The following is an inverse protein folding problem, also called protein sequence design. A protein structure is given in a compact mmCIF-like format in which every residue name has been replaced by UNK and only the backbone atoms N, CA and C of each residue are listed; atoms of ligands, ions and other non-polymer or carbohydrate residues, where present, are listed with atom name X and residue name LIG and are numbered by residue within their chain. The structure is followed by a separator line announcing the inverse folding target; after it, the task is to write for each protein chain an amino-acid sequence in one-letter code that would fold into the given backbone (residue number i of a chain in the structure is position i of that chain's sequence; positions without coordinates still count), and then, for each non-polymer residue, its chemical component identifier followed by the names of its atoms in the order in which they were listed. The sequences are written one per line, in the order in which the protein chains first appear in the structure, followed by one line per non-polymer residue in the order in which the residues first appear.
data_IF_526297498954
#
_entry.id   IF_526297498954
#
_cell.length_a   1.000
_cell.length_b   1.000
_cell.length_c   1.000
_cell.angle_alpha   90.00
_cell.angle_beta   90.00
_cell.angle_gamma   90.00
#
_symmetry.space_group_name_H-M   'P 1'
#
loop_
_entity.id
_entity.type
_entity.pdbx_description
1 polymer ?
#
# COMPACT_ATOMS: atom_id res chain seq x y z
N UNK A 1 24.79 47.84 -27.10
CA UNK A 1 24.27 46.58 -26.93
C UNK A 1 24.89 45.78 -25.98
N UNK A 2 26.55 46.10 -25.55
CA UNK A 2 26.53 44.41 -24.63
C UNK A 2 26.33 44.57 -23.44
N UNK A 3 25.26 45.87 -22.92
CA UNK A 3 24.66 45.74 -21.52
C UNK A 3 23.54 45.38 -21.43
N UNK A 4 22.88 45.11 -22.26
CA UNK A 4 20.93 44.51 -22.46
C UNK A 4 21.44 42.85 -22.66
N UNK A 5 22.42 42.22 -23.32
CA UNK A 5 22.75 41.14 -23.36
C UNK A 5 22.89 40.21 -22.07
N UNK A 6 23.30 41.27 -21.24
CA UNK A 6 23.85 40.84 -20.29
C UNK A 6 22.92 40.66 -19.00
N UNK A 7 21.60 41.45 -18.60
CA UNK A 7 20.74 41.85 -18.20
C UNK A 7 19.63 40.74 -18.70
N UNK A 8 19.35 40.47 -19.86
CA UNK A 8 18.36 39.20 -20.86
C UNK A 8 19.25 37.99 -20.25
N UNK A 9 20.81 37.60 -20.07
CA UNK A 9 21.06 36.58 -19.70
C UNK A 9 20.94 36.47 -18.20
N UNK A 10 20.85 37.14 -17.59
CA UNK A 10 20.98 37.19 -15.76
C UNK A 10 19.40 36.99 -15.78
N UNK A 11 18.39 37.50 -16.49
CA UNK A 11 17.01 37.47 -16.21
C UNK A 11 16.58 35.63 -16.87
N UNK A 12 17.12 35.17 -17.50
CA UNK A 12 16.90 33.59 -18.21
C UNK A 12 17.48 33.00 -16.98
N UNK A 13 18.12 33.40 -16.29
CA UNK A 13 18.81 32.28 -15.47
C UNK A 13 18.01 32.06 -14.29
N UNK A 14 17.66 33.32 -13.48
CA UNK A 14 16.46 33.45 -12.80
C UNK A 14 15.01 32.88 -13.22
N UNK A 15 14.98 32.76 -14.45
CA UNK A 15 13.55 32.24 -14.80
C UNK A 15 13.83 30.68 -14.47
N UNK A 16 15.22 30.45 -15.22
CA UNK A 16 15.66 28.85 -14.83
C UNK A 16 15.66 28.38 -13.45
N UNK A 17 16.28 28.70 -12.82
CA UNK A 17 16.37 28.57 -11.49
C UNK A 17 14.95 28.65 -10.88
N UNK A 18 14.33 29.66 -10.95
CA UNK A 18 12.49 29.49 -10.17
C UNK A 18 12.11 27.86 -11.13
N UNK A 19 12.31 27.85 -12.30
CA UNK A 19 11.57 26.17 -12.40
C UNK A 19 12.27 25.23 -12.18
N UNK A 20 13.50 25.56 -11.13
CA UNK A 20 14.01 23.94 -11.27
C UNK A 20 14.02 23.90 -9.36
N UNK A 21 13.46 24.52 -8.61
CA UNK A 21 12.99 24.41 -6.90
C UNK A 21 11.67 24.02 -7.28
N UNK A 22 10.76 24.74 -8.16
CA UNK A 22 9.47 23.73 -8.20
C UNK A 22 9.33 22.76 -9.21
N UNK A 23 10.14 21.34 -9.06
CA UNK A 23 9.57 20.09 -9.11
C UNK A 23 8.05 20.19 -9.50
N UNK A 24 7.06 19.74 -10.00
CA UNK A 24 5.80 19.47 -9.97
C UNK A 24 5.50 18.89 -9.14
N UNK A 25 4.87 18.48 -8.00
CA UNK A 25 4.35 18.13 -7.32
C UNK A 25 3.90 17.19 -8.42
N UNK A 26 3.77 16.22 -8.35
CA UNK A 26 3.15 15.44 -9.98
C UNK A 26 1.95 14.95 -9.14
N UNK A 27 1.36 15.48 -9.97
CA UNK A 27 -0.38 15.49 -9.39
C UNK A 27 -0.53 14.16 -9.43
N UNK A 28 -0.72 13.35 -8.31
CA UNK A 28 -1.36 12.04 -8.57
C UNK A 28 -2.23 11.85 -9.47
N UNK A 29 -2.33 10.89 -10.11
CA UNK A 29 -2.60 10.52 -11.10
C UNK A 29 -4.41 10.04 -10.54
N UNK A 30 -5.34 10.62 -10.90
CA UNK A 30 -6.94 10.47 -10.45
C UNK A 30 -6.81 9.00 -9.72
N UNK A 31 -7.27 8.94 -8.91
CA UNK A 31 -8.11 7.79 -8.25
C UNK A 31 -9.17 6.97 -9.40
N UNK A 32 -9.02 5.28 -9.88
CA UNK A 32 -9.63 5.16 -10.62
C UNK A 32 -11.22 4.34 -9.85
N UNK A 33 -11.09 4.50 -8.48
CA UNK A 33 -12.65 4.31 -8.26
C UNK A 33 -13.22 4.98 -7.25
N UNK A 34 -12.89 6.25 -7.25
CA UNK A 34 -13.49 7.30 -6.73
C UNK A 34 -13.08 8.38 -7.08
N UNK A 35 -13.65 9.27 -7.81
CA UNK A 35 -13.25 10.87 -8.09
C UNK A 35 -13.47 11.66 -6.80
N UNK A 36 -12.89 12.48 -7.27
CA UNK A 36 -12.82 13.78 -6.16
C UNK A 36 -14.13 14.50 -5.84
N UNK A 37 -14.84 14.54 -6.74
CA UNK A 37 -16.23 14.87 -6.86
C UNK A 37 -16.96 13.91 -5.98
N UNK A 38 -16.86 13.03 -6.26
CA UNK A 38 -17.72 11.85 -5.62
C UNK A 38 -17.03 11.73 -3.91
N UNK A 39 -16.13 11.86 -3.59
CA UNK A 39 -15.37 11.59 -2.59
C UNK A 39 -15.84 12.95 -1.76
N UNK A 40 -15.46 13.71 -2.32
CA UNK A 40 -16.22 15.44 -1.82
C UNK A 40 -17.67 15.35 -1.29
N UNK A 41 -18.62 14.92 -2.14
CA UNK A 41 -20.32 14.79 -1.97
C UNK A 41 -20.12 13.27 -0.43
N UNK A 42 -19.49 11.89 -0.60
CA UNK A 42 -19.63 11.20 0.21
C UNK A 42 -18.88 11.69 1.67
N UNK A 43 -17.58 12.51 1.69
CA UNK A 43 -16.95 13.11 3.10
C UNK A 43 -16.77 14.49 3.11
N UNK A 44 -18.09 15.42 3.22
CA UNK A 44 -18.15 16.79 2.74
C UNK A 44 -17.51 17.49 4.00
N UNK A 45 -17.24 17.01 5.33
CA UNK A 45 -16.78 17.42 6.06
C UNK A 45 -15.42 17.77 6.49
N UNK A 46 -14.47 17.09 5.31
CA UNK A 46 -13.41 17.09 5.14
C UNK A 46 -12.51 16.93 3.38
N UNK A 47 -11.49 18.16 3.22
CA UNK A 47 -10.74 18.73 1.92
C UNK A 47 -10.13 17.64 1.81
N UNK A 48 -10.10 16.43 1.02
CA UNK A 48 -9.12 15.67 0.19
C UNK A 48 -8.47 15.52 -0.30
N UNK A 49 -6.87 15.51 -0.40
CA UNK A 49 -6.15 15.89 -1.41
C UNK A 49 -6.07 14.56 -2.20
N UNK A 50 -5.99 14.29 -3.32
CA UNK A 50 -5.27 12.87 -3.74
C UNK A 50 -3.46 12.72 -3.47
N UNK A 51 -2.79 11.73 -2.60
CA UNK A 51 -1.27 11.83 -2.55
C UNK A 51 -0.94 10.61 -3.02
N UNK A 52 -1.43 9.38 -3.61
CA UNK A 52 -1.12 8.24 -4.54
C UNK A 52 -2.02 7.35 -5.09
N UNK A 53 -2.45 7.47 -6.71
CA UNK A 53 -3.20 6.30 -6.76
C UNK A 53 -2.54 4.93 -6.64
N UNK A 54 -1.30 4.63 -5.89
CA UNK A 54 -0.67 3.09 -5.92
C UNK A 54 -0.57 2.64 -7.14
N UNK A 55 -0.25 3.78 -7.94
CA UNK A 55 -0.75 2.44 -9.61
C UNK A 55 -1.63 1.81 -9.82
N UNK A 56 -2.77 2.41 -9.41
CA UNK A 56 -4.31 1.84 -10.44
C UNK A 56 -5.13 0.67 -8.72
N UNK A 57 -3.66 0.62 -7.60
CA UNK A 57 -4.36 -0.66 -6.94
C UNK A 57 -5.37 0.05 -5.92
N UNK A 58 -5.37 1.38 -5.48
CA UNK A 58 -5.41 1.92 -4.73
C UNK A 58 -5.48 3.50 -4.27
N UNK A 59 -6.15 4.07 -3.09
CA UNK A 59 -5.68 5.10 -3.44
C UNK A 59 -5.06 6.05 -1.79
N UNK A 60 -4.46 6.54 -1.83
CA UNK A 60 -4.00 7.26 -0.31
C UNK A 60 -4.11 9.10 -0.64
N UNK A 61 -5.03 9.63 0.69
CA UNK A 61 -6.00 10.79 0.53
C UNK A 61 -4.62 11.62 1.91
N UNK A 62 -4.48 12.60 1.79
CA UNK A 62 -4.68 13.33 2.86
C UNK A 62 -5.86 14.26 3.15
N UNK A 63 -6.42 14.33 3.90
CA UNK A 63 -7.29 15.53 4.91
C UNK A 63 -6.24 17.13 5.12
N UNK A 64 -6.54 18.01 4.82
CA UNK A 64 -5.98 19.47 5.68
C UNK A 64 -6.06 19.56 7.09
N UNK A 65 -6.39 18.57 7.71
CA UNK A 65 -6.16 18.38 9.50
C UNK A 65 -5.12 17.34 9.45
N UNK A 66 -4.33 16.07 8.55
CA UNK A 66 -3.79 15.30 8.46
C UNK A 66 -4.64 14.53 8.84
N UNK A 67 -5.69 13.96 8.52
CA UNK A 67 -6.16 12.54 8.43
C UNK A 67 -5.78 12.06 7.36
N UNK A 68 -5.77 10.88 7.14
CA UNK A 68 -5.23 9.74 6.26
C UNK A 68 -6.36 9.28 5.88
N UNK A 69 -6.41 8.49 4.50
CA UNK A 69 -7.30 7.50 4.18
C UNK A 69 -6.51 6.55 3.10
N UNK A 70 -6.60 5.60 3.37
CA UNK A 70 -6.32 4.59 2.76
C UNK A 70 -7.39 3.35 2.14
N UNK A 71 -7.53 4.12 0.43
CA UNK A 71 -8.52 3.03 -0.12
C UNK A 71 -7.72 1.61 -1.08
N UNK A 72 -7.58 0.29 -1.13
CA UNK A 72 -6.75 -0.68 -1.38
C UNK A 72 -7.88 -1.56 -1.73
N UNK A 73 -7.73 -2.25 -3.24
CA UNK A 73 -8.45 -2.86 -3.82
C UNK A 73 -7.62 -3.88 -3.97
N UNK A 74 -8.30 -5.20 -3.31
CA UNK A 74 -7.47 -6.53 -3.62
C UNK A 74 -8.23 -7.35 -4.82
N UNK A 75 -7.64 -7.86 -5.67
CA UNK A 75 -8.99 -8.98 -6.75
C UNK A 75 -8.16 -10.23 -6.42
N UNK A 76 -8.68 -11.16 -6.41
CA UNK A 76 -8.64 -12.45 -6.27
C UNK A 76 -8.49 -13.50 -7.69
N UNK A 77 -8.25 -14.87 -7.63
CA UNK A 77 -7.96 -15.29 -8.69
C UNK A 77 -9.97 -16.03 -9.34
N UNK A 78 -10.39 -16.05 -8.25
CA UNK A 78 -11.73 -16.20 -8.45
C UNK A 78 -12.46 -15.96 -7.09
N UNK A 79 -13.82 -16.08 -7.11
CA UNK A 79 -15.03 -15.45 -6.18
C UNK A 79 -14.60 -16.47 -4.84
N UNK A 80 -14.15 -17.93 -4.75
CA UNK A 80 -14.18 -18.39 -3.36
C UNK A 80 -13.16 -17.92 -2.77
N UNK A 81 -11.99 -17.94 -4.04
CA UNK A 81 -10.72 -17.32 -2.99
C UNK A 81 -10.50 -16.28 -2.62
N UNK A 82 -11.82 -14.72 -3.16
CA UNK A 82 -12.09 -13.35 -2.47
C UNK A 82 -12.57 -13.68 -1.37
N UNK A 83 -13.29 -15.02 -1.03
CA UNK A 83 -14.53 -15.22 0.06
C UNK A 83 -13.29 -15.64 0.99
N UNK A 84 -12.75 -16.15 1.25
CA UNK A 84 -12.02 -16.66 1.81
C UNK A 84 -10.91 -15.73 2.58
N UNK A 85 -10.22 -15.18 1.80
CA UNK A 85 -9.13 -13.65 2.09
C UNK A 85 -10.69 -12.58 3.05
N UNK A 86 -11.13 -12.53 2.54
CA UNK A 86 -12.06 -11.58 3.10
C UNK A 86 -12.71 -11.92 4.26
N UNK A 87 -12.98 -13.71 4.34
CA UNK A 87 -13.19 -13.55 5.87
C UNK A 87 -11.74 -13.34 7.07
N UNK A 88 -10.49 -13.42 6.48
CA UNK A 88 -9.48 -13.34 7.23
C UNK A 88 -9.09 -12.13 7.05
N UNK A 89 -9.51 -10.42 6.48
CA UNK A 89 -9.78 -9.79 6.55
C UNK A 89 -10.58 -8.78 7.62
N UNK A 90 -11.96 -9.68 7.56
CA UNK A 90 -12.75 -9.36 8.83
C UNK A 90 -12.23 -10.06 10.08
N UNK A 91 -11.85 -11.13 10.21
CA UNK A 91 -11.25 -11.88 11.02
C UNK A 91 -10.13 -10.42 12.10
N UNK A 92 -9.26 -10.16 11.13
CA UNK A 92 -7.91 -9.14 11.80
C UNK A 92 -8.62 -8.15 12.23
N UNK A 93 -9.64 -7.42 11.12
CA UNK A 93 -9.98 -6.26 11.92
C UNK A 93 -10.89 -5.98 13.09
N UNK A 94 -11.72 -6.98 13.52
CA UNK A 94 -12.38 -7.61 14.76
C UNK A 94 -11.63 -7.66 15.98
N UNK A 95 -10.51 -8.16 15.59
CA UNK A 95 -9.51 -8.22 16.31
C UNK A 95 -9.22 -6.84 17.45
N UNK A 96 -9.27 -5.88 16.53
CA UNK A 96 -9.26 -4.45 16.87
C UNK A 96 -9.93 -3.47 16.99
N UNK A 97 -11.25 -3.72 16.63
CA UNK A 97 -12.61 -3.08 16.58
C UNK A 97 -14.11 -3.76 16.34
N UNK A 98 -14.96 -3.59 17.25
CA UNK A 98 -16.25 -4.03 16.98
C UNK A 98 -16.64 -3.89 15.54
N UNK A 99 -17.31 -4.65 14.84
CA UNK A 99 -17.56 -5.10 13.23
C UNK A 99 -19.15 -4.96 13.30
N UNK A 100 -20.01 -4.49 12.52
CA UNK A 100 -21.37 -4.36 11.75
C UNK A 100 -21.17 -4.84 10.44
N UNK A 101 -22.74 -5.52 10.26
CA UNK A 101 -22.50 -5.94 8.60
C UNK A 101 -23.44 -4.42 8.47
N UNK A 102 -22.99 -4.32 6.51
CA UNK A 102 -23.54 -3.17 6.10
C UNK A 102 -24.36 -3.27 4.71
N UNK A 103 -25.41 -3.61 4.31
CA UNK A 103 -26.27 -3.29 3.24
C UNK A 103 -25.49 -2.98 2.03
N UNK A 104 -25.89 -3.25 0.73
CA UNK A 104 -25.99 -2.51 0.17
C UNK A 104 -24.42 -1.60 -0.43
N UNK A 105 -23.28 -2.65 -0.07
CA UNK A 105 -22.02 -2.29 -0.28
C UNK A 105 -21.16 -4.07 -0.57
N UNK A 106 -21.26 -3.95 -2.14
CA UNK A 106 -20.26 -5.28 -2.51
C UNK A 106 -21.44 -6.18 -2.13
N UNK A 107 -21.25 -7.65 -2.46
CA UNK A 107 -21.80 -8.71 -2.03
C UNK A 107 -21.53 -8.71 -0.20
N UNK A 108 -21.13 -8.80 0.43
CA UNK A 108 -20.41 -8.54 1.98
C UNK A 108 -19.78 -7.59 2.34
N UNK A 109 -20.37 -6.66 3.10
CA UNK A 109 -19.86 -5.53 3.66
C UNK A 109 -19.65 -5.61 5.64
N UNK A 110 -18.83 -5.36 5.71
CA UNK A 110 -17.96 -4.89 6.76
C UNK A 110 -17.55 -3.58 7.50
N UNK A 111 -18.32 -3.26 8.58
CA UNK A 111 -17.58 -1.81 9.09
C UNK A 111 -17.71 -1.54 10.95
N UNK A 112 -16.44 -0.76 10.92
CA UNK A 112 -15.60 -0.61 12.82
C UNK A 112 -15.39 0.79 12.64
N UNK A 113 -15.14 1.21 14.33
CA UNK A 113 -14.02 1.84 14.18
C UNK A 113 -13.35 1.19 15.57
N UNK A 114 -11.89 1.70 15.74
CA UNK A 114 -11.38 1.40 17.26
C UNK A 114 -12.24 1.69 18.17
N UNK A 115 -11.90 1.38 19.18
CA UNK A 115 -12.29 1.76 20.98
C UNK A 115 -11.82 2.93 21.26
N UNK A 116 -12.66 4.04 21.82
CA UNK A 116 -12.23 5.20 22.02
C UNK A 116 -10.88 5.31 22.87
N UNK A 117 -10.52 4.37 23.39
CA UNK A 117 -8.89 4.98 24.18
C UNK A 117 -7.94 3.60 23.40
N UNK A 118 -8.08 3.36 22.15
CA UNK A 118 -7.37 2.46 21.65
C UNK A 118 -5.63 3.80 21.09
N UNK A 119 -4.79 3.31 21.09
CA UNK A 119 -3.80 3.91 20.71
C UNK A 119 -3.88 4.92 19.47
N UNK A 120 -4.26 3.87 18.36
CA UNK A 120 -4.05 4.15 17.39
C UNK A 120 -5.99 4.32 16.85
N UNK A 121 -6.73 5.66 16.91
CA UNK A 121 -7.71 5.66 16.20
C UNK A 121 -8.14 5.37 14.68
N UNK A 122 -9.11 4.53 14.45
CA UNK A 122 -9.48 4.00 13.33
C UNK A 122 -10.69 4.07 12.51
N UNK A 123 -11.32 4.26 11.37
CA UNK A 123 -12.75 3.98 10.92
C UNK A 123 -12.29 3.30 9.51
N UNK A 124 -12.75 2.08 9.64
CA UNK A 124 -12.67 1.05 8.62
C UNK A 124 -14.02 0.48 7.78
N UNK A 125 -14.21 0.38 6.49
CA UNK A 125 -14.88 -0.68 5.87
C UNK A 125 -13.94 -1.58 5.15
N UNK A 126 -14.43 -2.72 4.87
CA UNK A 126 -14.20 -3.87 4.14
C UNK A 126 -15.84 -4.60 3.46
N UNK A 127 -15.18 -4.63 1.83
CA UNK A 127 -16.24 -5.08 1.52
C UNK A 127 -15.74 -6.07 -0.26
N UNK A 128 -16.49 -7.31 0.52
CA UNK A 128 -16.09 -8.22 -0.98
C UNK A 128 -17.04 -8.03 -2.25
N UNK A 129 -16.70 -8.02 -3.20
CA UNK A 129 -17.36 -8.31 -4.63
C UNK A 129 -17.21 -9.10 -5.53
N UNK A 130 -17.67 -9.96 -6.07
CA UNK A 130 -16.90 -10.83 -6.72
C UNK A 130 -15.60 -11.54 -6.20
N UNK A 131 -14.84 -10.95 -7.20
CA UNK A 131 -13.56 -11.58 -6.98
C UNK A 131 -12.96 -10.69 -6.54
N UNK A 132 -13.04 -9.42 -6.18
CA UNK A 132 -12.53 -8.35 -5.62
C UNK A 132 -12.53 -7.99 -4.00
N UNK A 133 -12.00 -7.30 -3.02
CA UNK A 133 -12.07 -7.04 -1.62
C UNK A 133 -11.70 -5.47 -1.64
N UNK A 134 -12.60 -4.81 -1.70
CA UNK A 134 -12.27 -3.24 -1.41
C UNK A 134 -11.85 -3.22 0.46
N UNK A 135 -10.78 -2.20 0.92
CA UNK A 135 -10.63 -1.99 2.15
C UNK A 135 -10.44 -0.41 2.20
N UNK A 136 -11.16 0.53 2.82
CA UNK A 136 -10.93 1.64 3.30
C UNK A 136 -10.82 2.14 4.66
N UNK A 137 -9.85 2.48 4.88
CA UNK A 137 -9.24 2.96 6.49
C UNK A 137 -9.11 4.70 6.37
N UNK A 138 -9.49 5.49 7.12
CA UNK A 138 -9.44 6.28 7.97
C UNK A 138 -8.82 6.69 8.71
N UNK A 139 -7.64 7.40 9.34
CA UNK A 139 -6.72 7.41 10.40
C UNK A 139 -7.05 9.00 10.60
N UNK A 140 -7.86 9.34 11.70
CA UNK A 140 -8.02 10.67 11.96
C UNK A 140 -7.21 10.86 12.87
N UNK A 141 -6.30 12.43 12.46
CA UNK A 141 -5.52 13.28 13.74
C UNK A 141 -6.33 13.95 14.57
N UNK A 142 -5.45 13.80 15.79
CA UNK A 142 -6.58 14.30 17.22
C UNK A 142 -7.73 14.00 17.67
N UNK A 143 -8.50 13.39 16.93
CA UNK A 143 -9.70 12.71 17.40
C UNK A 143 -10.06 11.63 17.50
N UNK A 144 -11.08 11.16 18.01
CA UNK A 144 -11.66 9.85 17.66
C UNK A 144 -12.28 9.50 16.50
N UNK A 145 -12.15 8.20 16.15
CA UNK A 145 -12.73 7.52 15.39
C UNK A 145 -14.50 7.09 15.78
N UNK A 146 -15.72 7.93 14.85
CA UNK A 146 -17.07 8.07 15.60
C UNK A 146 -17.44 7.64 14.48
N UNK A 147 -18.93 7.76 14.95
CA UNK A 147 -20.05 7.33 13.10
C UNK A 147 -20.23 8.65 12.54
N UNK A 148 -19.44 9.81 13.21
CA UNK A 148 -19.79 11.21 12.43
C UNK A 148 -18.49 10.81 11.25
N UNK A 149 -17.73 10.01 11.72
CA UNK A 149 -16.87 9.29 10.31
C UNK A 149 -16.91 8.23 9.76
N UNK A 150 -17.41 7.07 10.28
CA UNK A 150 -17.75 5.48 9.97
C UNK A 150 -19.03 5.81 8.54
N UNK A 151 -19.85 6.41 9.22
CA UNK A 151 -20.79 6.94 7.96
C UNK A 151 -20.46 7.30 6.58
N UNK A 152 -19.79 8.60 6.65
CA UNK A 152 -19.17 9.26 5.23
C UNK A 152 -18.08 7.93 4.60
N UNK A 153 -17.17 7.82 5.51
CA UNK A 153 -17.07 6.74 5.05
C UNK A 153 -17.19 5.54 4.32
N UNK A 154 -18.49 4.87 4.63
CA UNK A 154 -19.37 3.86 4.49
C UNK A 154 -19.86 4.30 3.00
N UNK A 155 -20.62 5.37 3.07
CA UNK A 155 -20.62 6.03 1.64
C UNK A 155 -19.73 6.34 0.69
N UNK A 156 -18.21 6.57 0.87
CA UNK A 156 -17.27 6.71 0.01
C UNK A 156 -17.14 5.16 -0.48
N UNK A 157 -17.02 4.24 0.33
CA UNK A 157 -16.96 2.67 -0.07
C UNK A 157 -18.35 2.09 -1.25
N UNK A 158 -19.19 2.31 -0.72
CA UNK A 158 -20.05 2.55 -1.46
C UNK A 158 -20.27 3.06 -2.92
N UNK A 159 -19.65 4.00 -3.03
CA UNK A 159 -18.94 4.41 -4.33
C UNK A 159 -17.69 3.46 -5.31
N UNK A 160 -16.92 3.43 -4.40
CA UNK A 160 -15.69 3.12 -4.71
C UNK A 160 -16.05 1.30 -4.87
N UNK A 161 -16.57 0.30 -4.65
CA UNK A 161 -16.66 -0.48 -4.86
C UNK A 161 -17.29 -0.96 -5.91
N UNK A 162 -18.37 -0.20 -6.08
CA UNK A 162 -18.87 -0.54 -7.42
C UNK A 162 -17.89 0.22 -9.37
N UNK A 163 -17.15 0.87 -8.73
CA UNK A 163 -15.76 0.66 -9.09
C UNK A 163 -14.50 0.17 -9.43
N UNK A 164 -14.52 -1.29 -8.40
CA UNK A 164 -13.40 -2.04 -8.00
C UNK A 164 -12.77 -3.27 -9.26
N UNK A 165 -13.64 -3.39 -10.28
CA UNK A 165 -13.27 -3.71 -11.76
C UNK A 165 -12.38 -2.60 -12.57
N UNK A 166 -11.88 -1.09 -12.11
CA UNK A 166 -11.48 -0.62 -12.69
C UNK A 166 -9.74 -0.73 -12.63
N UNK A 167 -9.75 -1.66 -11.36
CA UNK A 167 -8.90 -1.89 -10.88
C UNK A 167 -7.44 -2.54 -11.96
N UNK A 168 -6.14 -1.47 -11.96
CA UNK A 168 -5.02 -2.24 -12.80
C UNK A 168 -4.36 -3.41 -12.46
N UNK A 169 -4.96 -4.26 -11.72
CA UNK A 169 -4.85 -5.43 -11.28
C UNK A 169 -5.06 -6.58 -12.25
N UNK A 170 -4.05 -7.35 -12.73
CA UNK A 170 -4.26 -7.94 -13.23
C UNK A 170 -3.60 -9.91 -13.07
N UNK A 171 -3.94 -10.59 -13.50
CA UNK A 171 -3.35 -11.90 -13.02
C UNK A 171 -2.43 -12.48 -14.32
N UNK A 172 -1.23 -13.48 -13.52
CA UNK A 172 -0.18 -13.09 -14.94
C UNK A 172 1.20 -12.98 -14.76
N UNK A 173 2.37 -12.50 -16.11
CA UNK A 173 3.47 -12.10 -15.45
C UNK A 173 3.53 -11.11 -14.77
N UNK A 174 4.77 -10.99 -13.85
CA UNK A 174 5.05 -9.61 -13.67
C UNK A 174 6.08 -9.59 -13.62
N UNK A 175 7.22 -8.02 -13.91
CA UNK A 175 8.78 -7.73 -14.09
C UNK A 175 9.43 -8.25 -12.44
N UNK A 176 8.58 -7.38 -11.52
CA UNK A 176 8.84 -7.77 -10.30
C UNK A 176 9.66 -9.33 -9.46
N UNK A 177 8.20 -9.80 -9.75
CA UNK A 177 8.37 -11.31 -9.48
C UNK A 177 7.99 -12.55 -10.52
N UNK A 178 9.60 -13.75 -10.83
CA UNK A 178 9.22 -14.33 -11.45
C UNK A 178 8.83 -15.56 -10.53
N UNK A 179 8.45 -16.94 -11.12
CA UNK A 179 7.99 -18.24 -10.89
C UNK A 179 9.44 -18.83 -10.20
N UNK A 180 10.65 -18.47 -10.86
CA UNK A 180 11.83 -18.87 -9.87
C UNK A 180 11.97 -18.30 -8.60
N UNK A 181 11.70 -17.19 -8.72
CA UNK A 181 12.19 -16.44 -7.02
C UNK A 181 10.86 -16.87 -5.35
N UNK A 182 10.17 -17.62 -6.43
CA UNK A 182 9.18 -18.47 -5.62
C UNK A 182 10.04 -19.58 -5.05
N UNK A 183 10.56 -20.15 -5.97
CA UNK A 183 11.09 -21.45 -5.60
C UNK A 183 11.53 -21.63 -4.13
N UNK A 184 11.18 -22.49 -3.27
CA UNK A 184 11.54 -23.01 -1.89
C UNK A 184 10.71 -22.00 -0.92
N UNK A 185 9.78 -20.94 -1.27
CA UNK A 185 9.04 -19.79 -0.81
C UNK A 185 7.67 -20.09 -0.76
N UNK A 186 7.05 -21.15 -2.00
CA UNK A 186 5.31 -21.27 -2.46
C UNK A 186 5.82 -22.63 -2.94
N UNK A 187 4.36 -23.35 -2.78
CA UNK A 187 4.54 -24.34 -3.81
C UNK A 187 4.36 -24.26 -5.30
N UNK A 188 5.50 -24.02 -6.18
CA UNK A 188 5.45 -23.60 -7.41
C UNK A 188 4.32 -24.11 -8.72
N UNK A 189 3.78 -25.27 -8.00
CA UNK A 189 3.22 -26.53 -8.79
C UNK A 189 1.37 -25.61 -8.79
N UNK A 190 1.45 -24.61 -7.81
CA UNK A 190 0.19 -24.20 -7.53
C UNK A 190 0.07 -22.49 -7.41
N UNK A 191 1.47 -21.90 -7.90
CA UNK A 191 1.64 -20.88 -7.80
C UNK A 191 0.68 -19.90 -8.84
N UNK A 192 -0.31 -19.18 -7.89
CA UNK A 192 -0.64 -17.68 -8.43
C UNK A 192 0.35 -16.32 -8.65
N UNK A 193 0.31 -16.11 -10.13
CA UNK A 193 0.99 -14.23 -9.91
C UNK A 193 -0.03 -13.37 -10.21
N UNK A 194 0.20 -12.43 -9.44
CA UNK A 194 -1.27 -11.09 -9.44
C UNK A 194 -0.33 -9.90 -9.63
N UNK A 195 -0.23 -9.08 -10.83
CA UNK A 195 0.30 -7.64 -10.82
C UNK A 195 -0.74 -6.91 -9.67
N UNK A 196 -0.43 -6.71 -8.52
CA UNK A 196 -1.38 -5.56 -8.20
C UNK A 196 -0.76 -3.68 -7.81
N UNK A 197 -0.11 -3.78 -8.76
CA UNK A 197 0.41 -1.99 -9.82
C UNK A 197 1.19 -2.01 -10.30
N UNK A 198 1.00 -0.87 -11.23
CA UNK A 198 2.86 -0.65 -12.08
C UNK A 198 3.71 -1.87 -11.77
N UNK A 199 3.82 -0.84 -9.96
CA UNK A 199 4.85 -0.76 -9.49
C UNK A 199 5.27 -2.37 -8.62
N UNK A 200 4.05 -3.03 -8.33
CA UNK A 200 3.28 -3.99 -7.32
C UNK A 200 3.28 -5.22 -8.03
N UNK A 201 3.76 -6.04 -7.10
CA UNK A 201 3.07 -7.66 -7.50
C UNK A 201 2.76 -8.44 -6.36
N UNK A 202 2.37 -9.61 -6.14
CA UNK A 202 2.25 -10.61 -5.46
C UNK A 202 2.19 -11.88 -6.21
N UNK A 203 3.12 -12.74 -5.40
CA UNK A 203 2.91 -14.29 -5.65
C UNK A 203 2.18 -15.17 -4.28
N UNK A 204 1.25 -16.11 -4.29
CA UNK A 204 0.69 -16.94 -3.89
C UNK A 204 0.71 -17.91 -4.25
N UNK A 205 0.71 -18.88 -3.43
CA UNK A 205 0.26 -20.77 -3.37
C UNK A 205 -1.20 -21.02 -3.05
N UNK A 206 -1.52 -22.02 -3.19
CA UNK A 206 -3.12 -22.52 -3.03
C UNK A 206 -3.12 -22.24 -1.02
N UNK A 207 -2.04 -22.78 -0.40
CA UNK A 207 -2.07 -21.91 1.07
C UNK A 207 -2.33 -20.76 1.53
N UNK A 208 -1.90 -19.96 0.69
CA UNK A 208 -1.92 -18.57 0.74
C UNK A 208 -0.71 -18.26 1.19
N UNK A 209 0.48 -18.79 1.25
CA UNK A 209 1.42 -18.11 1.83
C UNK A 209 1.93 -17.12 0.40
N UNK A 210 2.60 -15.68 0.78
CA UNK A 210 2.67 -15.46 -0.08
C UNK A 210 3.75 -14.49 0.09
N UNK A 211 4.03 -14.45 -1.44
CA UNK A 211 5.54 -13.31 -1.79
C UNK A 211 4.85 -11.98 -2.41
N UNK A 212 5.79 -10.75 -1.74
CA UNK A 212 5.03 -9.54 -2.25
C UNK A 212 6.12 -8.48 -2.91
N UNK A 213 5.80 -7.95 -4.00
CA UNK A 213 7.09 -7.18 -4.75
C UNK A 213 6.14 -5.53 -4.31
N UNK A 214 6.45 -4.63 -3.65
CA UNK A 214 5.40 -3.29 -4.07
C UNK A 214 7.06 -2.16 -4.52
N UNK A 215 7.26 -1.14 -5.37
CA UNK A 215 8.38 -0.22 -6.06
C UNK A 215 7.21 0.89 -5.51
N UNK A 216 7.38 1.79 -4.30
CA UNK A 216 6.91 3.08 -4.60
C UNK A 216 7.84 4.19 -4.91
N UNK A 217 7.60 5.25 -5.11
CA UNK A 217 8.30 6.83 -5.60
C UNK A 217 8.17 7.39 -3.91
N UNK A 218 8.93 7.45 -3.63
CA UNK A 218 9.30 7.75 -1.80
C UNK A 218 11.08 8.82 -2.12
N UNK A 219 10.87 9.53 -0.53
CA UNK A 219 11.65 10.32 -0.20
C UNK A 219 12.91 9.42 0.66
N UNK A 220 14.63 9.78 0.11
CA UNK A 220 15.37 8.83 1.09
C UNK A 220 15.61 9.04 2.54
N UNK A 221 14.85 10.20 2.87
CA UNK A 221 14.63 10.49 4.16
C UNK A 221 13.71 9.49 5.29
N UNK A 222 12.55 9.57 4.24
CA UNK A 222 11.42 8.42 4.29
C UNK A 222 11.68 7.35 5.10
N UNK A 223 12.72 6.58 3.88
CA UNK A 223 12.87 5.41 4.04
C UNK A 223 14.34 5.09 5.03
N UNK A 224 15.15 6.20 5.00
CA UNK A 224 15.58 5.84 6.53
C UNK A 224 15.25 6.24 7.72
N UNK A 225 14.38 6.75 7.56
CA UNK A 225 13.59 6.59 8.91
C UNK A 225 12.74 5.80 9.28
N UNK A 226 12.33 5.09 8.57
CA UNK A 226 11.90 3.40 8.41
C UNK A 226 12.96 2.15 9.00
N UNK A 227 14.34 2.88 8.69
CA UNK A 227 15.27 1.72 9.27
C UNK A 227 15.51 1.91 10.73
N UNK A 228 15.57 3.37 10.99
CA UNK A 228 15.86 3.51 12.39
C UNK A 228 14.58 3.24 13.55
N UNK A 229 13.43 3.03 13.06
CA UNK A 229 12.26 2.94 13.75
C UNK A 229 12.50 1.80 14.68
N UNK A 230 12.26 1.75 15.35
CA UNK A 230 12.23 0.84 16.98
C UNK A 230 10.58 -0.03 16.43
N UNK A 231 10.51 -1.86 16.64
CA UNK A 231 9.50 -1.79 16.07
C UNK A 231 9.77 -3.29 16.59
N UNK A 232 8.42 -4.14 16.83
CA UNK A 232 8.41 -5.64 17.37
C UNK A 232 9.13 -6.88 16.72
N UNK A 233 9.92 -6.46 15.39
CA UNK A 233 10.53 -7.27 14.43
C UNK A 233 12.06 -6.93 14.79
N UNK A 234 13.11 -8.19 14.56
CA UNK A 234 14.67 -7.93 14.58
C UNK A 234 14.92 -7.80 13.14
N UNK A 235 15.32 -6.58 13.20
CA UNK A 235 16.08 -5.78 12.67
C UNK A 235 17.57 -5.97 12.17
N UNK A 236 17.62 -6.03 10.72
CA UNK A 236 19.17 -6.50 10.33
C UNK A 236 19.64 -5.46 9.02
N UNK A 237 20.42 -5.05 8.72
CA UNK A 237 21.76 -3.92 7.92
C UNK A 237 21.95 -4.96 7.08
N UNK A 238 21.33 -5.09 5.55
CA UNK A 238 21.54 -5.46 4.41
C UNK A 238 22.46 -4.69 3.02
N UNK A 239 24.25 -4.24 3.15
CA UNK A 239 24.71 -3.08 3.36
C UNK A 239 24.99 -3.67 1.50
N UNK A 240 24.96 -4.81 1.35
CA UNK A 240 24.96 -5.46 -0.12
C UNK A 240 24.16 -4.67 -1.10
N UNK A 241 22.91 -4.54 -0.59
CA UNK A 241 21.95 -3.66 -1.46
C UNK A 241 21.90 -2.30 -1.41
N UNK A 242 23.06 -1.99 -0.28
CA UNK A 242 23.19 -0.16 -0.58
C UNK A 242 23.45 -0.04 0.75
N UNK A 243 23.34 1.57 1.23
CA UNK A 243 23.34 1.99 2.49
C UNK A 243 22.33 2.50 3.02
N UNK A 244 20.92 2.15 2.20
CA UNK A 244 19.49 2.56 2.72
C UNK A 244 19.02 1.41 3.16
N UNK A 245 19.51 0.05 2.83
CA UNK A 245 18.88 -1.64 2.82
C UNK A 245 18.77 -1.86 4.28
N UNK A 246 17.49 -2.54 4.67
CA UNK A 246 17.53 -3.54 5.79
C UNK A 246 16.59 -4.36 5.67
N UNK A 247 16.60 -5.28 6.22
CA UNK A 247 15.37 -6.47 6.91
C UNK A 247 14.84 -6.40 7.82
N UNK A 248 13.47 -7.07 8.46
CA UNK A 248 12.52 -7.56 9.65
C UNK A 248 12.55 -8.78 9.09
N UNK A 249 12.22 -9.36 10.33
CA UNK A 249 11.67 -10.93 10.57
C UNK A 249 11.98 -10.96 12.15
N UNK A 250 11.13 -12.41 12.24
CA UNK A 250 10.69 -12.81 13.37
C UNK A 250 9.99 -11.84 14.68
N UNK A 251 9.04 -11.15 14.08
CA UNK A 251 8.13 -10.21 14.74
C UNK A 251 7.60 -10.91 15.98
N UNK A 252 7.25 -10.06 16.87
CA UNK A 252 6.37 -10.39 18.16
C UNK A 252 5.03 -10.19 18.35
N UNK A 253 4.47 -9.01 16.78
CA UNK A 253 3.57 -8.50 16.65
C UNK A 253 3.06 -8.88 15.12
N UNK A 254 1.72 -9.11 14.54
CA UNK A 254 1.34 -9.40 13.48
C UNK A 254 1.82 -10.56 12.42
N UNK A 255 2.22 -10.86 11.50
CA UNK A 255 2.80 -11.82 11.24
C UNK A 255 4.04 -12.24 11.74
N UNK A 256 4.23 -13.04 12.94
CA UNK A 256 5.44 -13.35 13.14
C UNK A 256 6.48 -14.20 12.43
N UNK A 257 6.25 -15.13 11.24
CA UNK A 257 6.31 -15.47 10.55
C UNK A 257 6.84 -14.61 8.79
N UNK A 258 6.85 -13.49 9.24
CA UNK A 258 7.13 -12.60 8.34
C UNK A 258 7.94 -12.21 7.98
N UNK A 259 8.83 -12.08 6.86
CA UNK A 259 10.03 -11.71 6.39
C UNK A 259 9.91 -10.76 5.28
N UNK A 260 10.22 -9.44 5.94
CA UNK A 260 10.73 -8.12 4.92
C UNK A 260 11.93 -7.43 4.86
N UNK A 261 12.45 -7.33 3.37
CA UNK A 261 13.50 -6.32 3.02
C UNK A 261 13.10 -5.46 2.72
N UNK A 262 13.68 -3.99 2.58
CA UNK A 262 13.41 -2.73 2.13
C UNK A 262 14.71 -2.67 1.35
N UNK A 263 14.74 -1.38 0.05
CA UNK A 263 15.57 -1.23 -0.42
C UNK A 263 15.17 0.38 -0.53
N UNK A 264 16.01 1.12 -1.17
CA UNK A 264 16.21 2.38 -1.70
C UNK A 264 17.06 2.72 -2.78
N UNK A 265 16.85 2.85 -3.90
CA UNK A 265 17.67 3.30 -4.51
C UNK A 265 16.63 4.69 -6.02
N UNK A 266 17.48 5.26 -6.33
CA UNK A 266 16.83 6.94 -7.60
C UNK A 266 15.58 6.96 -7.29
N UNK A 267 15.35 7.34 -5.86
CA UNK A 267 13.93 8.41 -5.33
C UNK A 267 12.84 7.09 -5.06
N UNK A 268 13.21 5.94 -5.23
CA UNK A 268 12.16 4.80 -4.76
C UNK A 268 12.61 3.49 -4.10
N UNK A 269 11.59 3.33 -3.05
CA UNK A 269 11.36 2.33 -2.35
C UNK A 269 11.10 1.07 -2.84
N UNK A 270 11.73 -0.33 -2.64
CA UNK A 270 10.84 -1.50 -2.98
C UNK A 270 11.10 -2.40 -1.35
N UNK A 271 9.52 -2.49 -1.33
CA UNK A 271 9.77 -3.76 0.19
C UNK A 271 9.33 -5.20 -0.81
N UNK A 272 10.13 -6.01 -0.21
CA UNK A 272 10.34 -7.50 -0.63
C UNK A 272 9.63 -8.39 0.62
N UNK A 273 8.27 -8.84 0.40
CA UNK A 273 7.69 -9.80 1.47
C UNK A 273 7.60 -11.12 1.42
N UNK A 274 8.28 -11.94 2.40
CA UNK A 274 7.84 -13.44 2.46
C UNK A 274 6.66 -13.22 3.40
N UNK A 275 5.83 -13.51 3.12
CA UNK A 275 4.58 -13.97 4.51
C UNK A 275 3.90 -15.01 4.45
N UNK A 276 4.82 -16.40 5.11
CA UNK A 276 3.41 -17.55 5.25
C UNK A 276 2.72 -17.34 6.37
N UNK A 277 1.47 -18.43 6.09
CA UNK A 277 0.83 -18.12 6.64
C UNK A 277 0.93 -18.92 8.56
N UNK A 278 1.74 -20.18 8.14
CA UNK A 278 2.16 -21.19 9.44
C UNK A 278 3.92 -20.90 9.46
N UNK A 279 4.23 -21.35 10.82
CA UNK A 279 5.75 -21.36 10.66
C UNK A 279 6.74 -22.03 9.10
N UNK A 280 7.49 -21.15 8.47
CA UNK A 280 7.72 -21.53 7.01
C UNK A 280 9.74 -21.60 7.35
N UNK A 281 10.31 -22.97 7.12
CA UNK A 281 11.70 -22.82 7.08
C UNK A 281 12.51 -21.28 6.87
N UNK A 282 12.14 -20.94 5.84
CA UNK A 282 12.31 -19.40 5.29
C UNK A 282 12.14 -18.15 6.21
N UNK A 283 11.16 -18.36 7.48
CA UNK A 283 10.47 -17.02 8.03
C UNK A 283 11.14 -16.78 9.03
N UNK A 284 12.54 -16.99 9.39
CA UNK A 284 13.42 -17.09 10.71
C UNK A 284 14.54 -15.78 9.95
N UNK A 285 14.76 -15.79 8.96
CA UNK A 285 16.03 -15.13 8.07
C UNK A 285 15.62 -14.38 7.14
N UNK A 286 16.11 -13.06 6.73
CA UNK A 286 16.50 -12.53 5.83
C UNK A 286 17.27 -13.34 4.44
N UNK A 287 17.96 -14.20 4.70
CA UNK A 287 19.19 -14.92 4.04
C UNK A 287 18.75 -15.31 2.34
N UNK A 288 17.80 -15.74 2.46
CA UNK A 288 16.80 -16.65 1.10
C UNK A 288 16.31 -14.98 0.36
N UNK A 289 15.64 -14.60 1.35
CA UNK A 289 15.09 -13.33 0.65
C UNK A 289 16.25 -12.00 -0.28
N UNK A 290 16.98 -12.37 0.19
CA UNK A 290 18.46 -11.29 -0.50
C UNK A 290 18.34 -11.57 -1.51
N UNK A 291 18.29 -12.91 -1.95
CA UNK A 291 18.72 -12.89 -3.99
C UNK A 291 17.56 -12.82 -4.57
N UNK A 292 16.19 -12.67 -3.55
CA UNK A 292 14.88 -11.92 -4.86
C UNK A 292 15.09 -9.93 -4.43
N UNK A 293 15.16 -9.55 -3.38
CA UNK A 293 16.21 -8.21 -2.78
C UNK A 293 16.95 -7.78 -4.04
N UNK A 294 18.23 -8.58 -4.55
CA UNK A 294 18.92 -8.22 -5.27
C UNK A 294 18.57 -8.24 -6.60
N UNK A 295 17.95 -8.84 -7.35
CA UNK A 295 17.20 -8.63 -8.32
C UNK A 295 16.09 -7.63 -8.60
N UNK A 296 15.28 -7.06 -7.48
CA UNK A 296 14.51 -6.07 -7.54
C UNK A 296 15.24 -5.10 -7.28
N UNK A 297 16.61 -4.74 -6.47
CA UNK A 297 17.25 -3.45 -6.36
C UNK A 297 18.26 -3.28 -7.93
N UNK A 298 18.40 -4.34 -8.61
CA UNK A 298 19.22 -4.10 -9.65
C UNK A 298 17.95 -3.54 -10.97
N UNK A 299 16.72 -3.67 -10.83
CA UNK A 299 16.26 -2.81 -11.25
C UNK A 299 15.56 -1.36 -11.07
N UNK A 300 15.91 -1.29 -9.94
CA UNK A 300 15.39 0.10 -9.62
C UNK A 300 16.35 1.35 -10.23
#
# INVERSE_FOLDING_TARGET
MRTIDRLLFVLALFFAIAAALALPARAAETCPFISAQELARAMPALKWSLISNQDGRGCIYQAGRGDTMMLTVFRNPDKDRARELYATFVKTLAERMPLSAVAGIGEEGQRGTSAAGAERQEASVVALSGDYILQITVYPTGRRADDALLGPLTEAARVAVANVSRSSERFGNCEWLTAADADGFLDTSTLTVQRTGAGSCMMFDREANTMITAVIATSRDTAVQMMKRAGPCTHVSIPELGSEAFGEHSCTKGNGNAVTIYVWKNGKQASIVFAPVKPHPESGSVERLKAVAGRVYGKL
#
